data_IF_265680103737
#
_entry.id   IF_265680103737
#
_cell.length_a   1.000
_cell.length_b   1.000
_cell.length_c   1.000
_cell.angle_alpha   90.00
_cell.angle_beta   90.00
_cell.angle_gamma   90.00
#
_symmetry.space_group_name_H-M   'P 1'
#
loop_
_entity.id
_entity.type
_entity.pdbx_description
1 polymer ?
#
# COMPACT_ATOMS: atom_id res chain seq x y z
N UNK A 1 4.20 17.79 0.28
CA UNK A 1 3.11 17.99 -0.70
C UNK A 1 3.73 16.54 -1.85
N UNK A 2 4.42 16.87 -3.03
CA UNK A 2 4.95 15.82 -3.68
C UNK A 2 5.36 14.91 -3.61
N UNK A 3 6.56 14.76 -2.46
CA UNK A 3 7.23 13.54 -2.32
C UNK A 3 6.38 12.46 -0.99
N UNK A 4 5.24 13.48 -0.68
CA UNK A 4 4.57 12.80 0.54
C UNK A 4 3.27 12.12 0.20
N UNK A 5 2.71 12.57 -1.28
CA UNK A 5 2.20 11.83 -2.45
C UNK A 5 2.60 10.29 -2.76
N UNK A 6 3.70 11.08 -3.28
CA UNK A 6 4.82 9.89 -4.51
C UNK A 6 5.23 8.58 -2.82
N UNK A 7 5.19 8.77 -1.74
CA UNK A 7 5.68 7.61 -0.95
C UNK A 7 4.21 7.16 -0.23
N UNK A 8 3.24 8.02 -0.49
CA UNK A 8 1.95 7.35 0.33
C UNK A 8 1.30 6.43 -0.83
N UNK A 9 1.57 6.94 -2.11
CA UNK A 9 1.01 5.93 -3.62
C UNK A 9 2.17 4.77 -3.59
N UNK A 10 3.34 5.00 -3.35
CA UNK A 10 4.49 4.11 -3.19
C UNK A 10 3.96 3.21 -2.28
N UNK A 11 3.91 3.55 -0.64
CA UNK A 11 3.56 2.59 0.18
C UNK A 11 2.42 1.62 0.11
N UNK A 12 1.09 2.43 -0.11
CA UNK A 12 0.19 1.63 -0.94
C UNK A 12 0.08 0.85 -2.11
N UNK A 13 1.14 0.86 -3.04
CA UNK A 13 1.27 -0.31 -4.04
C UNK A 13 1.64 -1.14 -3.66
N UNK A 14 3.13 -1.29 -2.66
CA UNK A 14 3.92 -2.45 -2.13
C UNK A 14 2.53 -3.19 -1.33
N UNK A 15 1.91 -2.54 -0.60
CA UNK A 15 0.82 -3.29 -0.18
C UNK A 15 -0.20 -3.59 -1.09
N UNK A 16 -0.63 -3.58 -2.20
CA UNK A 16 -1.32 -4.30 -2.75
C UNK A 16 -0.63 -5.47 -3.68
N UNK A 17 1.00 -4.94 -4.20
CA UNK A 17 2.23 -6.25 -4.63
C UNK A 17 2.33 -7.39 -4.10
N UNK A 18 2.06 -7.00 -2.74
CA UNK A 18 2.74 -8.25 -1.40
C UNK A 18 0.86 -8.73 -1.59
N UNK A 19 0.30 -8.53 -1.06
CA UNK A 19 -1.04 -9.28 -1.22
C UNK A 19 -1.24 -10.11 -2.49
N UNK A 20 -1.24 -9.31 -3.64
CA UNK A 20 -0.75 -10.62 -5.15
C UNK A 20 -0.01 -11.09 -4.86
N UNK A 21 1.23 -11.04 -4.52
CA UNK A 21 2.40 -11.78 -4.68
C UNK A 21 1.78 -13.55 -3.86
N UNK A 22 1.08 -12.90 -2.48
CA UNK A 22 1.01 -13.99 -2.02
C UNK A 22 -0.42 -14.73 -2.04
N UNK A 23 -1.24 -14.78 -2.84
CA UNK A 23 -2.50 -15.05 -3.26
C UNK A 23 -1.98 -15.48 -4.81
N UNK A 24 -0.98 -15.28 -5.48
CA UNK A 24 -0.58 -16.11 -6.56
C UNK A 24 0.48 -17.09 -6.13
N UNK A 25 1.23 -17.27 -4.94
CA UNK A 25 1.92 -18.09 -4.31
C UNK A 25 1.08 -19.12 -3.60
N UNK A 26 -0.30 -19.13 -3.12
CA UNK A 26 -1.15 -19.73 -2.61
C UNK A 26 -1.97 -20.60 -3.87
N UNK A 27 -2.18 -19.86 -5.08
CA UNK A 27 -2.35 -20.49 -6.44
C UNK A 27 -1.63 -21.19 -7.12
N UNK A 28 -0.55 -21.16 -6.62
CA UNK A 28 0.62 -22.14 -7.71
C UNK A 28 0.75 -23.69 -7.49
N UNK A 29 0.96 -23.82 -8.62
CA UNK A 29 0.71 -25.44 -8.84
C UNK A 29 1.83 -26.43 -8.30
N UNK A 30 3.25 -25.75 -8.28
CA UNK A 30 4.53 -25.72 -7.36
C UNK A 30 4.55 -26.14 -6.05
N UNK A 31 4.48 -27.58 -5.75
CA UNK A 31 4.70 -27.57 -4.16
C UNK A 31 5.45 -26.78 -3.57
N UNK A 32 6.67 -26.81 -4.09
CA UNK A 32 7.54 -26.13 -3.38
C UNK A 32 7.43 -24.60 -3.08
N UNK A 33 6.92 -24.01 -4.07
CA UNK A 33 6.38 -22.32 -4.14
C UNK A 33 5.14 -22.42 -3.06
N UNK A 34 3.88 -23.13 -3.23
CA UNK A 34 3.14 -23.28 -2.31
C UNK A 34 3.08 -23.56 -0.75
N UNK A 35 3.84 -24.79 -0.75
CA UNK A 35 4.40 -24.95 0.56
C UNK A 35 5.42 -23.89 1.47
N UNK A 36 5.45 -22.71 0.74
CA UNK A 36 6.44 -21.25 1.30
C UNK A 36 5.44 -20.22 1.58
N UNK A 37 4.40 -20.24 0.70
CA UNK A 37 3.51 -19.28 0.58
C UNK A 37 2.72 -18.90 2.41
N UNK A 38 3.00 -20.21 3.48
CA UNK A 38 2.06 -19.47 5.01
C UNK A 38 3.26 -18.98 5.68
N UNK A 39 4.53 -19.21 5.47
CA UNK A 39 5.87 -18.55 6.28
C UNK A 39 6.10 -17.08 5.72
N UNK A 40 5.90 -17.28 4.64
CA UNK A 40 5.75 -15.60 3.73
C UNK A 40 4.66 -14.67 4.72
N UNK A 41 3.51 -15.42 4.39
CA UNK A 41 2.17 -15.19 5.16
C UNK A 41 2.46 -14.46 6.47
N UNK A 42 3.10 -15.16 7.12
CA UNK A 42 3.13 -15.38 8.86
C UNK A 42 4.31 -13.86 8.98
N UNK A 43 5.27 -14.25 8.19
CA UNK A 43 6.35 -12.60 8.29
C UNK A 43 5.59 -11.42 8.20
N UNK A 44 4.77 -11.72 7.23
CA UNK A 44 3.93 -10.28 6.44
C UNK A 44 3.29 -10.14 7.67
N UNK A 45 2.01 -10.38 8.05
CA UNK A 45 0.81 -10.14 8.86
C UNK A 45 1.88 -9.68 10.36
N UNK A 46 2.91 -10.48 10.68
CA UNK A 46 3.38 -9.66 12.18
C UNK A 46 4.29 -9.17 11.68
N UNK A 47 5.28 -8.61 11.09
CA UNK A 47 6.00 -7.66 11.13
C UNK A 47 5.75 -6.72 9.69
N UNK A 48 5.33 -6.85 8.75
CA UNK A 48 5.48 -5.76 7.53
C UNK A 48 4.63 -5.09 7.63
N UNK A 49 2.89 -6.08 7.61
CA UNK A 49 2.13 -5.34 7.71
C UNK A 49 1.73 -4.10 8.76
N UNK A 50 2.21 -4.81 10.24
CA UNK A 50 1.88 -3.74 10.99
C UNK A 50 2.75 -2.58 10.70
N UNK A 51 3.79 -2.41 10.34
CA UNK A 51 4.61 -1.38 9.72
C UNK A 51 4.46 -0.55 8.63
N UNK A 52 3.86 -1.05 7.70
CA UNK A 52 2.79 -0.61 6.44
C UNK A 52 1.85 0.16 7.20
N UNK A 53 0.96 -0.10 7.66
CA UNK A 53 0.24 0.34 8.11
C UNK A 53 0.54 1.79 8.92
N UNK A 54 1.27 1.46 9.82
CA UNK A 54 1.33 2.55 10.92
C UNK A 54 2.25 3.84 9.86
N UNK A 55 3.66 3.05 9.08
CA UNK A 55 3.77 4.36 7.97
C UNK A 55 2.66 5.31 6.85
N UNK A 56 1.68 4.41 6.47
CA UNK A 56 0.54 4.56 5.71
C UNK A 56 -0.72 5.81 6.57
N UNK A 57 -0.37 5.64 8.02
CA UNK A 57 -1.48 6.17 8.67
C UNK A 57 -0.39 7.51 8.99
N UNK A 58 1.33 7.30 9.30
CA UNK A 58 1.73 8.62 9.28
C UNK A 58 1.38 9.78 8.46
N UNK A 59 1.67 9.04 6.67
CA UNK A 59 1.87 9.52 5.92
C UNK A 59 0.11 10.31 5.33
N UNK A 60 -1.04 9.57 5.95
CA UNK A 60 -2.05 10.30 5.88
C UNK A 60 -2.73 11.45 6.66
N UNK A 61 -1.89 10.72 7.83
CA UNK A 61 -1.87 12.07 8.86
C UNK A 61 -0.98 13.59 8.32
N UNK A 62 0.32 13.41 7.95
CA UNK A 62 1.10 14.49 7.41
C UNK A 62 0.26 14.93 6.35
N UNK A 63 -0.34 14.12 4.95
CA UNK A 63 -1.16 14.94 3.59
C UNK A 63 -2.33 15.80 4.46
N UNK A 64 -3.12 15.47 5.35
CA UNK A 64 -4.49 16.11 5.99
C UNK A 64 -3.69 17.45 6.92
N UNK A 65 -2.54 16.93 7.62
CA UNK A 65 -1.77 18.41 8.02
C UNK A 65 -1.15 19.54 7.25
N UNK A 66 -0.73 18.76 5.75
CA UNK A 66 -0.18 19.88 4.94
C UNK A 66 -1.61 20.71 4.19
N UNK A 67 -2.31 19.59 3.76
CA UNK A 67 -4.06 20.09 3.34
C UNK A 67 -4.59 21.79 4.10
N UNK A 68 -4.73 21.14 5.77
CA UNK A 68 -5.65 21.62 6.29
C UNK A 68 -4.51 22.84 7.20
N UNK A 69 -3.75 22.85 7.79
CA UNK A 69 -2.84 23.75 8.44
C UNK A 69 -2.07 24.45 7.48
N UNK A 70 -0.96 23.65 6.44
CA UNK A 70 0.17 24.64 5.85
C UNK A 70 -0.82 24.92 4.66
N UNK A 71 -1.86 24.66 3.91
CA UNK A 71 -2.19 25.14 3.32
C UNK A 71 -1.25 24.81 1.70
N UNK A 72 -0.52 24.09 1.83
CA UNK A 72 0.24 23.93 1.08
C UNK A 72 -0.05 22.45 0.21
N UNK A 73 -0.80 23.08 -1.06
CA UNK A 73 -1.86 22.20 -1.76
C UNK A 73 -0.93 21.90 -3.01
N UNK A 74 0.14 22.55 -3.13
CA UNK A 74 0.93 21.98 -4.44
C UNK A 74 1.66 20.47 -5.03
N UNK A 75 0.68 19.76 -5.38
CA UNK A 75 1.33 18.83 -6.14
C UNK A 75 0.59 18.86 -7.42
N UNK A 76 1.33 18.01 -8.17
CA UNK A 76 1.00 17.47 -9.91
C UNK A 76 -0.17 17.16 -9.59
N UNK A 77 -1.54 17.31 -10.52
CA UNK A 77 -2.43 16.82 -10.58
C UNK A 77 -2.63 15.21 -10.71
N UNK A 78 -1.41 14.87 -11.37
CA UNK A 78 -1.07 13.33 -11.98
C UNK A 78 -1.21 12.26 -10.59
N UNK A 79 -0.45 13.03 -9.30
CA UNK A 79 0.21 12.60 -7.95
C UNK A 79 -1.28 12.21 -7.36
N UNK A 80 -3.15 13.21 -7.45
CA UNK A 80 -3.79 12.59 -7.10
C UNK A 80 -4.09 11.97 -7.75
N UNK A 81 -4.75 11.59 -8.75
CA UNK A 81 -4.99 10.63 -9.44
C UNK A 81 -4.67 9.49 -9.26
N UNK A 82 -3.04 9.26 -9.07
CA UNK A 82 -2.27 7.82 -8.79
C UNK A 82 -2.66 7.80 -7.62
N UNK A 83 -2.64 8.55 -6.11
CA UNK A 83 -3.48 8.46 -4.90
C UNK A 83 -4.89 7.47 -4.79
N UNK A 84 -5.86 8.25 -5.38
CA UNK A 84 -7.05 8.09 -5.29
C UNK A 84 -7.14 6.67 -6.22
N UNK A 85 -6.51 6.17 -7.89
CA UNK A 85 -6.40 4.91 -8.11
C UNK A 85 -5.95 3.68 -7.35
N UNK A 86 -4.50 4.34 -6.23
CA UNK A 86 -4.34 2.94 -5.74
C UNK A 86 -5.02 2.82 -4.88
N UNK A 87 -6.34 3.69 -3.68
CA UNK A 87 -7.31 2.93 -3.18
C UNK A 87 -8.34 2.61 -3.66
N UNK A 88 -8.81 2.91 -4.94
CA UNK A 88 -9.76 2.25 -5.81
C UNK A 88 -9.49 0.98 -6.10
N UNK A 89 -8.02 0.57 -6.25
CA UNK A 89 -7.87 -0.66 -6.71
C UNK A 89 -8.13 -1.99 -5.45
N UNK A 90 -7.78 -1.26 -4.04
CA UNK A 90 -8.13 -2.41 -2.78
C UNK A 90 -9.17 -2.28 -2.60
N UNK A 91 -10.59 -1.18 -2.96
CA UNK A 91 -11.95 -1.00 -2.84
C UNK A 91 -12.25 -2.70 -4.11
N UNK A 92 -11.83 -2.70 -5.09
CA UNK A 92 -12.50 -3.53 -6.22
C UNK A 92 -11.83 -4.81 -5.62
N UNK A 93 -10.60 -5.14 -5.01
CA UNK A 93 -10.49 -6.63 -5.22
C UNK A 93 -10.77 -6.82 -3.70
N UNK A 94 -11.80 -5.82 -2.74
CA UNK A 94 -12.54 -6.69 -1.84
C UNK A 94 -14.08 -6.70 -2.30
N UNK A 95 -14.33 -6.69 -3.21
CA UNK A 95 -15.92 -6.82 -3.76
C UNK A 95 -15.97 -8.28 -4.59
#
# INVERSE_FOLDING_TARGET
MKVLLALLILNHTVFICFELYLESMMMSTDSRVYGQAPGYGMLYALVIFPGQVLLEALLVIGLVYQMFFVKHMKAYSILWIAAAGSFLMVIRNNL
#
